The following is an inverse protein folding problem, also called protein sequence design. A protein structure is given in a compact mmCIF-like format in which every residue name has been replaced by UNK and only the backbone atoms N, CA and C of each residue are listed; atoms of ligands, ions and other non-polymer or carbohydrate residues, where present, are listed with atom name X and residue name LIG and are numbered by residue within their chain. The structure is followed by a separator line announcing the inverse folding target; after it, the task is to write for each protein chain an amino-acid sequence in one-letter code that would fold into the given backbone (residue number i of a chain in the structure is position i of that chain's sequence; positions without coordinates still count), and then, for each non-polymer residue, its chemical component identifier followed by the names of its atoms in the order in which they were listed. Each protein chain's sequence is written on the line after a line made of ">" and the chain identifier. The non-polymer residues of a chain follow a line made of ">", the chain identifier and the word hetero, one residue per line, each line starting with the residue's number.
data_IF_640888327996
#
_entry.id   IF_640888327996
#
_cell.length_a   1.000
_cell.length_b   1.000
_cell.length_c   1.000
_cell.angle_alpha   90.00
_cell.angle_beta   90.00
_cell.angle_gamma   90.00
#
_symmetry.space_group_name_H-M   'P 1'
#
loop_
_entity.id
_entity.type
_entity.pdbx_description
1 polymer ?
#
# COMPACT_ATOMS: atom_id res chain seq x y z
N UNK A 1 -16.04 -5.93 -0.36
CA UNK A 1 -15.09 -5.95 -1.31
C UNK A 1 -14.04 -4.72 -0.45
N UNK A 2 -12.60 -5.25 -0.09
CA UNK A 2 -11.81 -4.00 0.38
C UNK A 2 -11.81 -2.78 -0.12
N UNK A 3 -11.49 -2.80 -1.89
CA UNK A 3 -11.36 -1.99 -2.44
C UNK A 3 -12.37 -1.99 -3.88
N UNK A 4 -13.24 -0.98 -4.50
CA UNK A 4 -13.45 -0.92 -5.51
C UNK A 4 -12.95 -1.08 -6.67
N UNK A 5 -11.80 -0.60 -6.74
CA UNK A 5 -11.22 -0.54 -7.78
C UNK A 5 -10.24 -1.95 -8.43
N UNK A 6 -10.02 -2.16 -9.72
CA UNK A 6 -10.01 -3.55 -10.44
C UNK A 6 -8.81 -3.47 -11.47
N UNK A 7 -7.86 -3.71 -12.25
CA UNK A 7 -7.37 -4.03 -13.23
C UNK A 7 -8.30 -4.86 -14.59
N UNK A 8 -8.21 -3.77 -15.73
CA UNK A 8 -8.97 -4.04 -16.58
C UNK A 8 -8.49 -5.42 -17.50
N UNK A 9 -10.00 -6.41 -17.17
CA UNK A 9 -9.65 -8.04 -17.81
C UNK A 9 -8.78 -8.10 -19.19
N UNK A 10 -8.88 -7.15 -19.84
CA UNK A 10 -8.23 -7.53 -21.28
C UNK A 10 -6.59 -6.93 -20.97
N UNK A 11 -6.23 -6.45 -20.54
CA UNK A 11 -4.39 -5.94 -19.54
C UNK A 11 -4.37 -7.52 -19.10
N UNK A 12 -5.04 -7.73 -18.01
CA UNK A 12 -4.65 -9.46 -17.64
C UNK A 12 -4.61 -10.23 -18.67
N UNK A 13 -5.87 -10.66 -19.25
CA UNK A 13 -5.93 -11.78 -20.74
C UNK A 13 -4.53 -11.50 -20.98
N UNK A 14 -4.08 -10.82 -20.98
CA UNK A 14 -2.30 -10.62 -22.06
C UNK A 14 -1.41 -11.59 -21.42
N UNK A 15 -1.62 -11.42 -20.19
CA UNK A 15 -0.28 -11.78 -19.23
C UNK A 15 0.10 -13.23 -19.62
N UNK A 16 -1.08 -14.27 -19.73
CA UNK A 16 -0.40 -15.60 -19.79
C UNK A 16 0.36 -16.07 -21.66
N UNK A 17 -0.30 -15.03 -22.54
CA UNK A 17 -0.14 -15.35 -23.99
C UNK A 17 1.48 -14.37 -24.45
N UNK A 18 1.27 -13.75 -22.89
CA UNK A 18 2.75 -12.99 -22.84
C UNK A 18 3.96 -14.16 -22.25
N UNK A 19 3.60 -14.45 -21.62
CA UNK A 19 4.21 -15.49 -21.09
C UNK A 19 4.79 -16.59 -21.66
N UNK A 20 3.89 -17.55 -22.93
CA UNK A 20 3.79 -18.30 -23.26
C UNK A 20 4.96 -18.15 -24.67
N UNK A 21 4.78 -16.46 -25.23
CA UNK A 21 5.25 -16.06 -26.37
C UNK A 21 6.66 -15.96 -26.11
N UNK A 22 7.07 -15.40 -24.18
CA UNK A 22 8.48 -15.59 -24.26
C UNK A 22 9.05 -16.70 -23.63
N UNK A 23 8.85 -17.33 -23.50
CA UNK A 23 8.91 -19.06 -23.31
C UNK A 23 9.22 -19.89 -23.86
N UNK A 24 9.14 -19.66 -25.27
CA UNK A 24 8.94 -20.40 -26.43
C UNK A 24 9.43 -19.83 -27.44
N UNK A 25 9.99 -18.42 -27.74
CA UNK A 25 10.75 -17.70 -28.48
C UNK A 25 11.83 -18.68 -29.29
N UNK A 26 12.65 -19.24 -28.51
CA UNK A 26 13.33 -20.19 -29.00
C UNK A 26 12.89 -21.21 -30.07
N UNK A 27 11.67 -21.77 -29.88
CA UNK A 27 10.76 -22.50 -30.76
C UNK A 27 9.85 -21.96 -31.86
N UNK A 28 9.52 -20.81 -31.32
CA UNK A 28 8.62 -20.03 -32.52
C UNK A 28 8.96 -18.71 -32.86
N UNK A 29 9.79 -18.53 -32.45
CA UNK A 29 10.73 -17.12 -33.33
C UNK A 29 11.87 -17.36 -33.16
N UNK A 30 13.22 -18.53 -33.79
CA UNK A 30 14.39 -18.52 -33.69
C UNK A 30 15.43 -17.26 -34.46
N UNK A 31 14.56 -17.38 -35.49
CA UNK A 31 15.08 -15.81 -36.60
C UNK A 31 15.42 -14.53 -35.39
N UNK A 32 14.37 -14.44 -34.77
CA UNK A 32 14.68 -13.02 -34.14
C UNK A 32 15.55 -13.29 -32.94
N UNK A 33 15.72 -14.24 -32.32
CA UNK A 33 16.81 -14.43 -31.18
C UNK A 33 18.22 -14.15 -31.79
N UNK A 34 18.09 -14.72 -33.08
CA UNK A 34 19.89 -14.74 -33.81
C UNK A 34 20.15 -13.73 -34.31
N UNK A 35 18.61 -12.87 -34.83
CA UNK A 35 18.99 -11.44 -35.38
C UNK A 35 19.92 -10.50 -33.99
N UNK A 36 19.28 -10.76 -32.44
CA UNK A 36 19.69 -10.16 -31.72
C UNK A 36 20.99 -10.96 -30.80
N UNK A 37 21.52 -11.47 -31.89
CA UNK A 37 22.75 -12.17 -31.53
C UNK A 37 22.74 -13.28 -30.14
N UNK A 38 21.34 -14.09 -30.13
CA UNK A 38 20.97 -15.14 -29.39
C UNK A 38 20.75 -16.13 -29.51
N UNK A 39 21.49 -17.64 -29.34
CA UNK A 39 21.69 -18.97 -30.17
C UNK A 39 20.42 -19.47 -29.45
N UNK A 40 19.58 -19.81 -30.31
CA UNK A 40 18.38 -20.55 -29.94
C UNK A 40 18.80 -21.60 -28.85
N UNK A 41 19.36 -22.47 -28.91
CA UNK A 41 19.40 -23.53 -28.42
C UNK A 41 19.52 -23.05 -26.45
N UNK A 42 20.88 -21.74 -26.44
CA UNK A 42 21.13 -21.51 -24.91
C UNK A 42 20.10 -20.65 -24.66
N UNK A 43 18.88 -20.61 -25.15
CA UNK A 43 18.09 -19.44 -24.73
C UNK A 43 16.94 -19.95 -23.47
N UNK A 44 16.87 -21.38 -23.72
CA UNK A 44 16.56 -21.84 -22.39
C UNK A 44 17.54 -23.03 -21.64
N UNK A 45 17.97 -23.90 -22.30
CA UNK A 45 19.13 -24.43 -21.63
C UNK A 45 20.38 -24.01 -21.32
N UNK A 46 20.87 -22.90 -21.87
CA UNK A 46 22.17 -22.23 -21.48
C UNK A 46 21.65 -20.99 -20.26
N UNK A 47 20.31 -21.31 -19.89
CA UNK A 47 19.52 -20.24 -18.68
C UNK A 47 20.00 -18.68 -19.54
N UNK A 48 19.89 -18.46 -20.71
CA UNK A 48 19.96 -16.98 -20.90
C UNK A 48 18.66 -16.18 -20.45
N UNK A 49 17.58 -17.04 -21.06
CA UNK A 49 16.16 -16.55 -20.40
C UNK A 49 15.97 -16.27 -19.29
N UNK A 50 15.98 -17.56 -18.39
CA UNK A 50 16.18 -17.25 -16.94
C UNK A 50 17.00 -16.09 -16.08
N UNK A 51 18.35 -16.06 -16.67
CA UNK A 51 18.93 -14.60 -16.23
C UNK A 51 18.59 -13.59 -16.83
N UNK A 52 17.94 -13.44 -18.05
CA UNK A 52 17.23 -11.82 -18.10
C UNK A 52 16.29 -11.41 -17.76
N UNK A 53 15.40 -12.69 -17.76
CA UNK A 53 14.17 -12.31 -16.61
C UNK A 53 14.29 -11.90 -15.10
N UNK A 54 15.44 -12.57 -14.49
CA UNK A 54 16.12 -12.05 -12.93
C UNK A 54 16.85 -11.34 -13.58
N UNK A 55 17.39 -10.15 -14.33
CA UNK A 55 17.70 -9.09 -14.56
C UNK A 55 16.81 -8.03 -14.85
N UNK A 56 15.80 -8.28 -15.11
CA UNK A 56 14.73 -7.34 -15.40
C UNK A 56 14.00 -7.06 -14.45
N UNK A 57 14.25 -8.17 -13.68
CA UNK A 57 12.75 -8.03 -12.26
C UNK A 57 14.13 -6.91 -11.14
N UNK A 58 15.26 -7.26 -10.78
CA UNK A 58 16.33 -6.40 -10.64
C UNK A 58 16.02 -5.14 -10.21
N UNK A 59 16.18 -5.18 -12.09
CA UNK A 59 15.90 -3.71 -12.48
C UNK A 59 14.40 -2.96 -12.23
N UNK A 60 13.42 -3.43 -12.54
CA UNK A 60 12.21 -2.97 -11.90
C UNK A 60 12.18 -2.67 -10.35
N UNK A 61 12.61 -3.37 -9.43
CA UNK A 61 12.76 -3.37 -8.20
C UNK A 61 13.27 -2.21 -7.55
N UNK A 62 14.08 -1.90 -8.18
CA UNK A 62 15.13 -1.21 -7.63
C UNK A 62 14.46 0.64 -8.74
N UNK A 63 14.04 0.48 -9.98
CA UNK A 63 13.54 2.12 -10.10
C UNK A 63 11.68 1.83 -9.70
N UNK A 64 11.29 0.65 -9.28
CA UNK A 64 9.67 0.78 -8.49
C UNK A 64 10.10 1.52 -7.31
N UNK A 65 10.87 1.43 -6.56
CA UNK A 65 11.29 2.29 -5.01
C UNK A 65 11.40 3.78 -5.44
N UNK A 66 12.45 3.65 -6.19
CA UNK A 66 12.80 5.45 -6.62
C UNK A 66 11.43 5.95 -6.70
N UNK A 67 10.58 5.54 -7.63
CA UNK A 67 9.25 5.91 -8.45
C UNK A 67 8.06 5.76 -7.45
N UNK A 68 7.74 4.74 -6.06
CA UNK A 68 7.03 4.77 -5.02
C UNK A 68 7.48 6.35 -4.41
N UNK A 69 8.43 6.26 -3.75
CA UNK A 69 8.77 7.29 -2.69
C UNK A 69 8.76 8.38 -3.87
N UNK A 70 9.24 8.82 -5.24
CA UNK A 70 8.37 10.09 -5.93
C UNK A 70 7.44 10.66 -5.41
N UNK A 71 6.74 9.80 -5.93
CA UNK A 71 4.78 10.04 -5.71
C UNK A 71 5.19 10.48 -4.67
N UNK A 72 5.04 10.08 -3.63
CA UNK A 72 4.95 10.61 -1.90
C UNK A 72 5.74 12.23 -1.99
N UNK A 73 6.79 12.22 -2.70
CA UNK A 73 7.67 13.40 -2.41
C UNK A 73 6.73 13.95 -3.52
N UNK A 74 6.46 14.23 -4.64
CA UNK A 74 5.51 14.64 -5.13
C UNK A 74 4.14 16.02 -4.63
N UNK A 75 3.82 14.67 -3.66
CA UNK A 75 2.21 15.11 -3.13
C UNK A 75 2.58 15.67 -1.81
N UNK A 76 3.88 15.79 -1.18
CA UNK A 76 4.12 16.69 -0.25
C UNK A 76 5.08 18.12 -0.26
N UNK A 77 5.68 17.79 -1.47
CA UNK A 77 5.78 19.12 -2.42
C UNK A 77 4.80 20.18 -2.46
N UNK A 78 3.78 19.59 -3.12
CA UNK A 78 2.68 20.53 -3.41
C UNK A 78 2.05 20.70 -2.04
N UNK A 79 1.94 20.01 -0.87
CA UNK A 79 1.89 20.61 0.31
C UNK A 79 2.68 21.33 0.37
N UNK A 80 4.19 21.62 0.73
CA UNK A 80 4.76 22.55 1.05
C UNK A 80 4.04 24.08 0.40
N UNK A 81 4.13 23.84 -1.08
CA UNK A 81 3.81 24.72 -2.39
C UNK A 81 2.91 25.30 -1.83
N UNK A 82 2.07 24.50 -1.45
CA UNK A 82 0.36 25.58 -0.95
C UNK A 82 0.87 25.99 0.87
N UNK A 83 1.71 26.00 1.06
CA UNK A 83 1.82 26.43 2.54
C UNK A 83 0.79 25.53 3.55
N UNK A 84 0.21 24.09 3.15
CA UNK A 84 -0.36 23.41 4.23
C UNK A 84 0.90 22.32 5.07
N UNK A 85 1.95 22.37 4.92
CA UNK A 85 2.57 22.17 6.15
C UNK A 85 4.09 23.03 6.14
N UNK A 86 4.52 22.91 6.96
CA UNK A 86 5.81 23.73 6.80
C UNK A 86 7.07 23.30 6.53
N UNK A 87 7.16 22.11 6.66
CA UNK A 87 8.10 21.52 5.91
C UNK A 87 8.05 20.15 5.81
N UNK A 88 9.15 19.32 5.10
CA UNK A 88 9.41 17.72 4.88
C UNK A 88 10.43 17.42 4.69
N UNK A 89 10.82 16.39 5.12
CA UNK A 89 12.25 15.52 5.03
C UNK A 89 12.35 14.34 4.40
N UNK A 90 12.79 13.89 3.52
CA UNK A 90 13.61 12.55 2.91
C UNK A 90 14.47 11.40 3.76
N UNK A 91 14.57 10.75 4.59
CA UNK A 91 15.38 10.03 5.18
C UNK A 91 15.76 8.90 3.92
N UNK A 92 17.04 8.84 4.47
CA UNK A 92 18.18 7.83 3.88
C UNK A 92 18.01 6.76 4.44
N UNK A 93 18.50 6.02 3.51
CA UNK A 93 18.03 3.89 3.32
C UNK A 93 18.67 4.06 4.59
N UNK A 94 18.74 4.38 5.79
CA UNK A 94 19.50 3.82 6.33
C UNK A 94 18.25 3.82 8.09
N UNK A 95 17.09 4.87 7.70
CA UNK A 95 16.12 5.24 8.59
C UNK A 95 14.78 4.29 8.76
N UNK A 96 13.81 4.23 9.88
CA UNK A 96 13.36 3.34 10.07
C UNK A 96 11.34 3.95 9.49
N UNK A 97 11.67 5.23 8.92
CA UNK A 97 10.94 5.62 7.85
C UNK A 97 11.11 6.50 6.66
N UNK A 98 10.47 6.78 5.81
CA UNK A 98 10.99 7.17 4.44
C UNK A 98 10.81 8.94 4.94
N UNK A 99 9.91 9.12 5.16
CA UNK A 99 9.73 10.92 5.13
C UNK A 99 9.23 11.12 6.46
N UNK A 100 9.63 12.65 6.91
CA UNK A 100 9.06 13.27 8.27
C UNK A 100 8.56 14.31 7.63
N UNK A 101 7.00 14.89 7.83
CA UNK A 101 6.37 15.75 7.56
C UNK A 101 6.50 16.70 8.98
N UNK A 102 6.50 17.99 8.63
CA UNK A 102 6.31 19.36 9.90
C UNK A 102 5.11 19.75 9.18
N UNK A 103 4.02 19.26 10.26
CA UNK A 103 2.38 20.18 9.98
C UNK A 103 2.77 21.53 10.78
N UNK A 104 2.94 21.54 11.66
CA UNK A 104 2.76 22.81 12.87
C UNK A 104 3.50 22.83 13.68
N UNK A 105 4.34 23.87 14.34
CA UNK A 105 4.89 24.50 15.34
C UNK A 105 4.81 24.59 16.58
N UNK A 106 2.74 24.93 17.11
CA UNK A 106 2.48 25.65 18.22
C UNK A 106 1.27 25.18 18.56
N UNK A 107 1.31 23.75 18.93
CA UNK A 107 1.80 22.50 18.96
C UNK A 107 2.66 22.16 18.06
N UNK A 108 3.93 21.50 18.30
CA UNK A 108 5.20 20.82 17.51
C UNK A 108 4.10 19.42 17.27
N UNK A 109 4.32 19.70 15.71
CA UNK A 109 3.20 18.19 15.00
C UNK A 109 3.83 17.75 13.78
N UNK A 110 4.66 16.53 14.36
CA UNK A 110 5.33 16.07 13.07
C UNK A 110 4.64 14.49 12.76
N UNK A 111 4.72 14.09 11.49
CA UNK A 111 4.14 12.70 10.89
C UNK A 111 5.33 11.76 10.41
N UNK A 112 5.32 11.03 11.14
CA UNK A 112 6.53 9.92 9.81
C UNK A 112 5.44 9.18 8.85
N UNK A 113 5.79 8.94 7.49
CA UNK A 113 5.62 8.39 6.45
C UNK A 113 6.15 7.55 6.14
N UNK A 114 6.09 5.92 5.85
CA UNK A 114 6.58 5.25 5.48
C UNK A 114 5.98 4.66 4.17
N UNK A 115 7.08 4.44 3.27
CA UNK A 115 6.05 3.64 1.09
C UNK A 115 6.94 2.09 1.29
N UNK A 116 5.61 1.74 1.05
CA UNK A 116 5.66 0.62 0.63
C UNK A 116 4.93 -0.22 -0.28
N UNK A 117 5.53 -0.88 -1.07
CA UNK A 117 4.94 -1.86 -2.27
C UNK A 117 4.10 -2.74 -1.71
N UNK A 118 3.08 -3.49 -3.03
CA UNK A 118 2.22 -4.05 -2.94
C UNK A 118 2.17 -6.04 -2.72
N UNK A 119 3.23 -5.83 -2.50
CA UNK A 119 4.20 -7.50 -2.34
C UNK A 119 3.62 -7.74 -0.85
N UNK A 120 3.90 -6.76 0.26
CA UNK A 120 3.30 -6.85 1.54
C UNK A 120 4.36 -7.51 2.18
N UNK A 121 5.83 -8.08 1.49
CA UNK A 121 7.06 -8.83 2.58
C UNK A 121 7.62 -7.43 3.55
N UNK A 122 7.60 -6.27 2.85
CA UNK A 122 8.32 -5.20 3.68
C UNK A 122 8.18 -4.55 4.46
N UNK A 123 6.67 -5.10 5.24
CA UNK A 123 5.41 -4.23 6.07
C UNK A 123 6.05 -4.82 7.38
N UNK A 124 6.80 -5.84 7.96
CA UNK A 124 7.17 -5.81 9.29
C UNK A 124 8.33 -5.43 9.51
N UNK A 125 8.87 -4.34 8.64
CA UNK A 125 9.55 -3.46 9.21
C UNK A 125 9.51 -1.94 9.78
N UNK A 126 8.25 -2.04 9.35
CA UNK A 126 7.73 -0.44 9.89
C UNK A 126 8.10 -0.41 11.23
N UNK A 127 8.43 1.39 11.66
CA UNK A 127 8.18 1.17 13.47
C UNK A 127 8.27 2.84 13.45
N UNK A 128 6.77 3.04 14.54
CA UNK A 128 6.85 4.39 14.63
C UNK A 128 7.85 5.08 15.38
N UNK A 129 8.21 6.08 15.13
CA UNK A 129 9.22 6.81 16.08
C UNK A 129 8.81 7.84 17.05
N UNK A 130 9.14 7.68 18.30
CA UNK A 130 8.88 8.25 19.35
C UNK A 130 8.30 9.46 19.76
N UNK A 131 8.97 10.43 18.61
CA UNK A 131 8.27 12.16 18.51
C UNK A 131 7.52 12.11 17.70
N UNK A 132 6.47 11.41 16.74
CA UNK A 132 5.67 11.09 15.52
C UNK A 132 4.51 11.00 16.29
N UNK A 133 3.37 12.55 15.87
CA UNK A 133 2.38 12.67 16.36
C UNK A 133 1.28 11.68 15.70
N UNK A 134 1.62 11.58 14.39
CA UNK A 134 0.93 10.76 13.53
C UNK A 134 2.00 9.28 12.70
N UNK A 135 1.90 8.21 12.94
CA UNK A 135 2.30 7.46 11.76
C UNK A 135 1.83 7.15 10.63
N UNK A 136 2.04 7.09 9.52
CA UNK A 136 1.50 6.67 8.35
C UNK A 136 2.12 5.92 7.43
N UNK A 137 1.70 4.45 6.54
CA UNK A 137 2.28 4.19 5.49
C UNK A 137 1.64 3.97 4.27
N UNK A 138 1.84 4.71 3.54
CA UNK A 138 1.88 4.41 1.53
C UNK A 138 2.14 3.34 0.99
N UNK A 139 0.61 2.98 1.02
CA UNK A 139 0.93 1.39 0.15
C UNK A 139 0.86 1.43 -1.20
N UNK A 140 1.70 1.13 -2.40
CA UNK A 140 1.62 1.24 -3.31
C UNK A 140 1.31 -0.50 -4.14
N UNK A 141 -0.40 -0.41 -4.57
CA UNK A 141 -0.51 -1.28 -5.26
C UNK A 141 0.07 -1.80 -6.78
N UNK A 142 1.05 -1.65 -6.62
CA UNK A 142 1.41 -1.44 -8.37
C UNK A 142 2.64 -2.98 -8.73
N UNK A 143 2.22 -3.78 -8.13
CA UNK A 143 2.58 -4.85 -8.04
C UNK A 143 2.22 -5.73 -9.43
N UNK A 144 2.41 -7.10 -9.35
CA UNK A 144 2.29 -8.14 -10.78
C UNK A 144 0.27 -7.57 -10.87
N UNK A 145 0.00 -7.39 -12.61
CA UNK A 145 -1.14 -6.86 -12.83
C UNK A 145 -2.26 -8.19 -12.39
N UNK A 146 -1.72 -9.55 -12.76
CA UNK A 146 -2.69 -10.66 -11.91
C UNK A 146 -3.28 -10.14 -10.93
N UNK A 147 -2.44 -10.03 -9.80
CA UNK A 147 -2.83 -9.38 -8.57
C UNK A 147 -4.02 -8.14 -8.36
N UNK A 148 -5.09 -8.67 -8.57
CA UNK A 148 -6.22 -7.28 -8.40
C UNK A 148 -5.76 -6.41 -7.02
N UNK A 149 -5.91 -5.28 -7.12
CA UNK A 149 -5.48 -4.46 -5.91
C UNK A 149 -6.20 -4.43 -4.54
N UNK A 150 -7.17 -5.19 -4.86
CA UNK A 150 -8.33 -5.65 -3.49
C UNK A 150 -7.28 -7.09 -2.69
N UNK A 151 -7.03 -7.90 -3.70
CA UNK A 151 -5.68 -8.78 -2.67
C UNK A 151 -4.43 -8.62 -1.86
N UNK A 152 -3.96 -7.43 -2.58
CA UNK A 152 -3.20 -6.42 -2.09
C UNK A 152 -3.38 -5.46 -1.06
N UNK A 153 -4.51 -4.85 -1.01
CA UNK A 153 -5.02 -4.42 0.21
C UNK A 153 -5.14 -5.18 1.17
N UNK A 154 -6.33 -6.69 1.24
CA UNK A 154 -6.27 -6.91 2.30
C UNK A 154 -5.19 -7.82 2.70
N UNK A 155 -3.85 -8.37 2.23
CA UNK A 155 -2.50 -8.94 2.53
C UNK A 155 -2.07 -7.93 2.76
N UNK A 156 -1.69 -6.86 2.91
CA UNK A 156 -1.38 -5.78 3.59
C UNK A 156 -2.27 -5.35 5.25
N UNK A 157 -3.30 -4.95 4.53
CA UNK A 157 -3.85 -5.11 6.58
C UNK A 157 -3.70 -5.82 6.67
N UNK A 158 -4.19 -7.25 6.79
CA UNK A 158 -3.68 -8.70 7.64
C UNK A 158 -2.53 -8.87 8.06
N UNK A 159 -1.76 -7.95 7.24
CA UNK A 159 -0.41 -8.09 7.93
C UNK A 159 -0.04 -6.94 8.33
N UNK A 160 -0.31 -5.90 8.76
CA UNK A 160 -0.69 -4.37 9.78
C UNK A 160 -0.99 -4.81 10.77
N UNK A 161 -2.38 -5.58 10.93
CA UNK A 161 -3.08 -5.99 11.92
C UNK A 161 -2.70 -6.82 12.76
N UNK A 162 -1.81 -8.02 12.04
CA UNK A 162 -0.85 -9.01 12.92
C UNK A 162 0.41 -8.13 13.46
N UNK A 163 0.76 -6.93 12.97
CA UNK A 163 1.86 -6.25 13.57
C UNK A 163 1.55 -5.25 14.55
N UNK A 164 -0.24 -4.98 14.19
CA UNK A 164 -0.07 -4.00 15.77
C UNK A 164 -0.90 -4.75 16.77
N UNK A 165 -1.01 -6.36 16.21
CA UNK A 165 -1.95 -6.35 17.90
C UNK A 165 -0.92 -7.74 18.34
N UNK A 166 -0.09 -8.06 17.59
CA UNK A 166 1.20 -9.07 18.24
C UNK A 166 2.42 -8.53 18.19
N UNK A 167 2.59 -7.68 17.76
CA UNK A 167 4.09 -6.62 18.14
C UNK A 167 3.86 -5.00 18.75
N UNK A 168 2.80 -4.75 18.94
CA UNK A 168 2.37 -3.86 19.55
C UNK A 168 2.63 -2.58 18.76
N UNK A 169 3.23 -2.82 17.39
CA UNK A 169 3.43 -1.79 16.13
C UNK A 169 2.11 -0.79 16.03
N UNK A 170 2.25 0.24 16.21
CA UNK A 170 0.84 1.60 16.20
C UNK A 170 0.82 2.17 14.77
N UNK A 171 -0.14 2.05 13.69
CA UNK A 171 0.28 2.52 12.62
C UNK A 171 -1.40 3.20 13.13
N UNK A 172 -1.41 4.71 12.83
CA UNK A 172 -2.54 5.78 12.38
C UNK A 172 -3.65 5.52 11.18
N UNK A 173 -2.50 5.67 10.13
CA UNK A 173 -3.24 5.69 8.92
C UNK A 173 -2.68 4.50 7.71
N UNK A 174 -3.53 3.97 7.32
CA UNK A 174 -2.28 3.44 5.44
C UNK A 174 -3.30 4.57 4.53
N UNK A 175 -2.33 4.41 3.44
CA UNK A 175 -2.92 4.87 1.88
C UNK A 175 -2.25 4.14 0.82
N UNK A 176 -3.78 3.79 0.45
CA UNK A 176 -3.45 2.93 -0.91
C UNK A 176 -3.49 3.99 -1.97
N UNK A 177 -2.12 3.75 -2.66
CA UNK A 177 -1.97 5.13 -3.67
C UNK A 177 -0.48 4.40 -4.28
N UNK A 178 -1.34 4.37 -5.46
CA UNK A 178 -0.03 3.88 -7.20
C UNK A 178 -0.45 5.01 -8.42
N UNK A 179 0.67 5.10 -9.19
CA UNK A 179 0.68 5.52 -10.26
C UNK A 179 -0.53 4.70 -11.37
N UNK A 180 -1.25 3.75 -10.97
CA UNK A 180 -2.03 2.95 -12.03
C UNK A 180 -3.41 3.34 -11.78
N UNK A 181 -3.55 3.84 -10.36
CA UNK A 181 -5.33 4.11 -10.11
C UNK A 181 -5.61 5.22 -11.11
N UNK A 182 -7.04 4.90 -11.55
CA UNK A 182 -7.33 5.94 -12.85
C UNK A 182 -7.25 5.78 -14.23
N UNK A 183 -6.06 5.26 -14.50
CA UNK A 183 -5.63 5.22 -15.69
C UNK A 183 -6.54 3.90 -16.35
N UNK A 184 -5.84 3.78 -17.68
CA UNK A 184 -6.81 2.87 -18.74
C UNK A 184 -6.49 1.40 -18.37
N UNK A 185 -5.22 0.66 -17.65
CA UNK A 185 -4.98 -0.19 -16.80
C UNK A 185 -6.02 -0.44 -15.85
N UNK A 186 -6.29 0.54 -14.77
CA UNK A 186 -7.03 0.33 -13.71
C UNK A 186 -7.69 1.26 -13.63
N UNK A 187 -9.05 1.89 -14.10
CA UNK A 187 -9.87 2.94 -14.11
C UNK A 187 -10.19 2.43 -12.93
N UNK A 188 -10.46 3.86 -12.37
CA UNK A 188 -11.09 4.24 -10.91
C UNK A 188 -12.63 4.26 -10.66
N UNK A 189 -13.49 3.45 -10.05
CA UNK A 189 -14.65 3.52 -10.26
C UNK A 189 -15.28 5.27 -9.51
N UNK A 190 -14.44 5.78 -8.71
CA UNK A 190 -14.74 6.79 -7.88
C UNK A 190 -14.44 8.25 -8.85
N UNK A 191 -13.76 8.04 -10.14
CA UNK A 191 -14.08 8.92 -11.16
C UNK A 191 -14.02 8.92 -12.49
N UNK A 192 -15.25 7.90 -13.15
CA UNK A 192 -15.21 7.41 -13.69
C UNK A 192 -15.56 8.54 -15.17
N UNK A 193 -15.46 10.12 -15.16
CA UNK A 193 -15.14 10.83 -16.18
C UNK A 193 -13.64 10.94 -16.10
N UNK A 194 -13.02 10.65 -15.79
CA UNK A 194 -11.29 10.62 -15.75
C UNK A 194 -11.04 9.19 -16.36
N UNK A 195 -11.35 8.44 -17.02
CA UNK A 195 -10.81 7.41 -17.77
C UNK A 195 -9.85 8.18 -18.79
N UNK A 196 -8.87 7.26 -18.64
CA UNK A 196 -7.32 7.96 -19.77
C UNK A 196 -6.79 9.20 -18.84
N UNK A 197 -7.17 9.80 -18.04
CA UNK A 197 -6.02 11.07 -17.01
C UNK A 197 -4.89 9.60 -16.56
N UNK A 198 -3.55 10.70 -16.59
CA UNK A 198 -2.70 10.02 -15.55
C UNK A 198 -3.25 9.77 -14.15
N UNK A 199 -2.53 8.67 -13.17
CA UNK A 199 -2.80 8.12 -12.50
C UNK A 199 -2.44 9.21 -11.09
N UNK A 200 -1.80 10.62 -10.90
CA UNK A 200 -1.33 11.21 -10.48
C UNK A 200 -2.55 12.00 -9.98
N UNK A 201 -4.19 12.03 -10.50
CA UNK A 201 -5.10 12.98 -10.46
C UNK A 201 -6.19 11.95 -9.31
N UNK A 202 -5.73 10.84 -9.14
CA UNK A 202 -6.96 10.04 -8.54
C UNK A 202 -6.60 10.15 -6.75
N UNK A 203 -7.13 10.51 -5.90
CA UNK A 203 -6.86 11.06 -4.83
C UNK A 203 -6.62 9.37 -3.77
N UNK A 204 -5.96 8.64 -2.88
CA UNK A 204 -5.46 7.19 -2.43
C UNK A 204 -6.82 7.23 -1.85
N UNK A 205 -7.26 5.57 -1.65
CA UNK A 205 -7.77 5.34 -0.38
C UNK A 205 -7.29 5.21 0.45
N UNK A 206 -7.97 5.45 2.17
CA UNK A 206 -7.55 6.09 3.40
C UNK A 206 -8.01 5.33 4.88
N UNK A 207 -7.25 4.55 5.07
CA UNK A 207 -7.53 3.46 6.22
C UNK A 207 -7.39 4.13 7.59
N UNK A 208 -7.99 4.14 8.39
CA UNK A 208 -7.87 4.97 9.53
C UNK A 208 -8.16 3.63 10.42
N UNK A 209 -6.80 3.74 11.12
CA UNK A 209 -6.67 2.47 12.24
C UNK A 209 -7.29 2.94 13.58
N UNK A 210 -6.90 1.78 14.94
CA UNK A 210 -7.54 1.96 15.80
C UNK A 210 -6.24 2.93 16.66
N UNK A 211 -6.84 3.71 17.28
CA UNK A 211 -6.25 4.92 18.09
C UNK A 211 -4.90 4.22 19.36
N UNK A 212 -5.20 2.52 19.53
CA UNK A 212 -4.54 2.51 20.53
C UNK A 212 -4.50 1.00 19.94
N UNK A 213 -3.33 -0.01 21.02
CA UNK A 213 -3.62 -1.65 20.45
C UNK A 213 -4.59 -2.49 21.29
N UNK A 214 -5.48 -2.73 20.93
CA UNK A 214 -6.79 -3.69 21.04
C UNK A 214 -5.94 -4.54 22.52
N UNK A 215 -6.54 -4.73 23.81
CA UNK A 215 -6.38 -5.23 24.76
C UNK A 215 -7.36 -5.73 25.83
N UNK A 216 -7.11 -6.80 26.51
CA UNK A 216 -8.43 -7.26 27.25
C UNK A 216 -9.68 -6.44 27.77
N UNK A 217 -8.76 -5.28 28.54
CA UNK A 217 -9.65 -4.54 29.35
C UNK A 217 -9.89 -3.33 28.63
N UNK A 218 -9.34 -3.18 27.12
CA UNK A 218 -10.00 -2.32 26.06
C UNK A 218 -9.86 -3.06 24.75
N UNK A 219 -10.92 -3.98 24.55
CA UNK A 219 -10.82 -4.88 23.66
C UNK A 219 -11.27 -3.85 21.95
N UNK A 220 -12.19 -2.82 21.94
CA UNK A 220 -12.42 -2.35 21.00
C UNK A 220 -12.00 -0.94 21.44
N UNK A 221 -11.00 -0.48 20.72
CA UNK A 221 -9.95 0.98 21.16
C UNK A 221 -11.20 1.38 19.90
N UNK A 222 -11.22 2.83 19.87
CA UNK A 222 -12.03 4.03 19.00
C UNK A 222 -11.09 3.96 18.10
N UNK A 223 -11.55 4.72 16.57
CA UNK A 223 -10.97 4.34 15.40
C UNK A 223 -10.45 5.73 15.20
N UNK A 224 -9.21 6.01 14.74
CA UNK A 224 -9.13 7.32 13.93
C UNK A 224 -10.15 7.83 12.72
N UNK A 225 -10.28 9.38 13.14
CA UNK A 225 -10.92 10.45 12.36
C UNK A 225 -10.18 11.22 11.35
N UNK A 226 -11.48 11.60 10.07
CA UNK A 226 -10.05 12.93 9.96
C UNK A 226 -9.81 14.10 10.49
N UNK A 227 -10.74 14.04 11.73
CA UNK A 227 -10.87 15.42 12.82
C UNK A 227 -9.77 14.75 14.37
N UNK A 228 -9.05 13.92 14.20
CA UNK A 228 -8.56 13.20 15.21
C UNK A 228 -6.41 12.98 14.80
N UNK A 229 -6.82 12.87 13.05
CA UNK A 229 -5.57 13.03 12.57
C UNK A 229 -5.56 14.40 11.43
N UNK A 230 -4.06 15.35 11.10
CA UNK A 230 -4.58 16.01 10.30
C UNK A 230 -3.52 15.34 9.20
N UNK A 231 -3.16 14.27 8.67
CA UNK A 231 -2.56 14.57 7.65
C UNK A 231 -3.44 13.83 6.83
N UNK A 232 -4.52 12.64 7.09
CA UNK A 232 -5.17 12.00 5.53
C UNK A 232 -6.44 13.38 5.27
N UNK A 233 -7.26 14.12 5.97
CA UNK A 233 -7.87 15.15 5.78
C UNK A 233 -7.19 16.56 4.65
N UNK A 234 -5.59 16.71 4.88
CA UNK A 234 -5.16 17.39 4.14
C UNK A 234 -4.86 16.43 2.59
N UNK A 235 -4.54 14.79 2.50
CA UNK A 235 -4.12 14.45 1.49
C UNK A 235 -5.51 14.93 0.76
N UNK A 236 -6.45 14.08 0.80
CA UNK A 236 -7.86 14.52 0.34
C UNK A 236 -8.12 15.69 -0.36
N UNK A 237 -7.72 16.68 0.40
CA UNK A 237 -7.58 18.15 0.06
C UNK A 237 -6.67 18.43 -0.78
N UNK A 238 -5.15 18.41 -0.67
CA UNK A 238 -4.16 18.08 -2.12
C UNK A 238 -5.10 17.13 -3.20
N UNK A 239 -5.68 16.62 -3.50
CA UNK A 239 -6.42 15.93 -4.80
C UNK A 239 -7.84 16.01 -4.89
N UNK A 240 -7.71 17.24 -4.63
CA UNK A 240 -8.93 18.50 -4.79
C UNK A 240 -10.72 16.85 -4.65
N UNK A 241 -10.47 16.69 -3.49
CA UNK A 241 -11.64 16.12 -3.24
C UNK A 241 -12.76 16.70 -2.28
N UNK A 242 -13.91 17.02 -3.29
CA UNK A 242 -14.47 17.41 -2.21
C UNK A 242 -14.93 17.14 -0.68
N UNK A 243 -15.30 17.71 0.15
CA UNK A 243 -15.86 17.52 1.80
C UNK A 243 -17.19 16.38 1.36
N UNK A 244 -18.12 16.01 0.86
CA UNK A 244 -18.97 15.89 0.13
C UNK A 244 -18.67 13.89 -0.42
N UNK A 245 -17.68 14.29 -0.95
CA UNK A 245 -16.59 12.71 -1.51
C UNK A 245 -16.40 12.16 -0.56
N UNK A 246 -15.54 12.83 0.65
CA UNK A 246 -14.69 11.84 1.43
C UNK A 246 -15.13 11.26 1.57
N UNK A 247 -15.92 10.81 2.24
CA UNK A 247 -16.47 9.14 2.58
C UNK A 247 -15.96 7.99 2.18
N UNK A 248 -15.93 8.57 0.30
CA UNK A 248 -15.99 7.51 -0.59
C UNK A 248 -14.39 6.90 -0.58
N UNK A 249 -13.83 7.54 0.21
CA UNK A 249 -12.31 7.40 0.41
C UNK A 249 -11.79 7.00 1.72
N UNK A 250 -12.64 6.88 2.51
CA UNK A 250 -12.70 6.63 3.72
C UNK A 250 -13.11 5.16 3.96
N UNK A 251 -11.72 4.51 5.06
CA UNK A 251 -12.09 3.09 5.25
C UNK A 251 -11.62 3.01 6.96
N UNK A 252 -12.70 2.81 7.71
CA UNK A 252 -12.20 2.32 9.66
C UNK A 252 -11.98 1.08 9.20
N UNK A 253 -10.78 0.44 10.34
CA UNK A 253 -10.43 -0.82 10.15
C UNK A 253 -10.73 -0.90 12.10
N UNK A 254 -11.78 -1.53 12.18
CA UNK A 254 -11.79 -1.18 13.52
C UNK A 254 -11.57 -3.33 13.94
N UNK A 255 -11.21 -3.12 15.19
CA UNK A 255 -10.04 -5.02 15.50
C UNK A 255 -10.64 -4.88 17.31
N UNK A 256 -10.87 -5.67 17.35
CA UNK A 256 -11.48 -6.84 18.43
C UNK A 256 -10.90 -7.56 19.06
N UNK A 257 -10.13 -7.30 20.26
CA UNK A 257 -9.46 -8.71 21.04
C UNK A 257 -10.14 -9.42 22.12
N UNK A 258 -10.15 -10.43 21.73
CA UNK A 258 -10.80 -11.59 22.48
C UNK A 258 -10.08 -12.28 23.27
N UNK A 259 -10.63 -12.52 24.37
CA UNK A 259 -9.88 -13.33 25.21
C UNK A 259 -10.37 -15.46 25.16
N UNK A 260 -10.26 -16.05 24.78
CA UNK A 260 -10.26 -17.18 24.65
C UNK A 260 -10.72 -17.92 25.82
N UNK A 261 -11.55 -19.10 25.92
CA UNK A 261 -11.21 -20.08 27.62
C UNK A 261 -10.16 -20.86 27.53
N UNK A 262 -9.03 -21.03 26.82
CA UNK A 262 -8.08 -21.64 27.00
C UNK A 262 -6.73 -20.27 27.52
N UNK A 263 -7.58 -19.19 27.83
CA UNK A 263 -6.14 -18.24 28.24
C UNK A 263 -6.02 -17.36 26.81
N UNK A 264 -5.69 -18.31 25.75
CA UNK A 264 -5.25 -17.64 24.71
C UNK A 264 -5.87 -16.20 24.10
N UNK A 265 -5.30 -15.34 23.02
CA UNK A 265 -5.97 -14.34 22.52
C UNK A 265 -6.27 -14.40 21.09
N UNK A 266 -7.45 -13.64 20.61
CA UNK A 266 -8.11 -13.25 19.25
C UNK A 266 -8.43 -12.55 18.71
N UNK A 267 -8.01 -12.29 17.70
CA UNK A 267 -8.64 -10.63 17.17
C UNK A 267 -9.27 -10.91 15.75
N UNK A 268 -10.32 -9.96 15.92
CA UNK A 268 -11.28 -9.96 14.97
C UNK A 268 -11.01 -8.28 14.06
N UNK A 269 -10.91 -8.39 12.87
CA UNK A 269 -10.65 -6.95 12.06
C UNK A 269 -12.37 -6.82 11.25
N UNK A 270 -12.86 -6.33 11.51
CA UNK A 270 -13.87 -5.28 10.38
C UNK A 270 -13.35 -4.36 9.41
N UNK A 271 -13.38 -4.11 8.27
CA UNK A 271 -13.10 -3.30 7.50
C UNK A 271 -14.29 -2.60 7.02
N UNK A 272 -14.40 -1.31 7.60
CA UNK A 272 -15.48 -0.69 7.25
C UNK A 272 -15.69 0.63 6.22
N UNK A 273 -16.71 0.99 5.16
CA UNK A 273 -16.79 1.89 4.28
C UNK A 273 -18.23 2.44 4.00
N UNK A 274 -18.44 3.55 4.11
CA UNK A 274 -19.61 4.52 4.65
C UNK A 274 -20.33 3.77 4.60
N UNK A 275 -20.08 3.13 6.40
CA UNK A 275 -21.09 2.64 7.34
C UNK A 275 -21.89 1.41 7.41
N UNK A 276 -20.92 0.42 6.31
CA UNK A 276 -20.98 -0.78 6.32
C UNK A 276 -19.89 -1.88 6.52
N UNK A 277 -20.04 -2.87 6.94
CA UNK A 277 -18.70 -4.04 6.71
C UNK A 277 -18.62 -4.23 5.59
N UNK A 278 -17.45 -4.28 4.81
CA UNK A 278 -16.96 -4.47 3.51
C UNK A 278 -15.56 -5.98 3.51
N UNK A 279 -15.34 -6.01 4.42
CA UNK A 279 -14.18 -6.94 4.42
C UNK A 279 -14.18 -7.13 6.14
N UNK A 280 -14.25 -8.41 6.43
CA UNK A 280 -13.41 -8.87 7.67
C UNK A 280 -13.01 -10.42 7.88
N UNK A 281 -12.10 -10.01 8.94
CA UNK A 281 -10.63 -11.54 9.33
C UNK A 281 -10.81 -11.50 10.37
N UNK A 282 -10.21 -13.05 10.67
CA UNK A 282 -10.51 -13.19 11.95
C UNK A 282 -8.82 -13.81 11.85
N UNK A 283 -7.97 -13.42 13.25
CA UNK A 283 -6.46 -13.48 13.64
C UNK A 283 -6.39 -15.15 13.68
N UNK A 284 -5.37 -16.12 13.97
CA UNK A 284 -4.87 -16.95 14.92
C UNK A 284 -5.26 -17.05 15.88
N UNK A 285 -5.32 -18.05 16.55
CA UNK A 285 -5.01 -17.51 18.48
C UNK A 285 -4.01 -17.57 18.58
N UNK A 286 -2.95 -16.77 19.57
CA UNK A 286 -1.84 -16.19 19.60
C UNK A 286 -2.09 -16.33 21.92
N UNK A 287 -0.73 -16.02 22.72
CA UNK A 287 -0.39 -16.34 23.70
C UNK A 287 0.97 -14.98 24.02
N UNK A 288 0.85 -14.33 25.14
CA UNK A 288 1.75 -13.03 25.40
C UNK A 288 2.67 -13.76 25.70
N UNK A 289 3.36 -14.68 25.87
CA UNK A 289 4.66 -15.44 25.56
C UNK A 289 5.22 -15.14 24.42
N UNK A 290 4.78 -14.80 23.77
CA UNK A 290 4.95 -15.11 22.24
C UNK A 290 5.14 -13.19 21.56
N UNK A 291 5.23 -12.46 22.67
CA UNK A 291 5.39 -11.04 22.57
C UNK A 291 6.98 -10.63 22.90
N UNK A 292 7.61 -11.18 23.27
CA UNK A 292 9.10 -11.41 23.92
C UNK A 292 9.85 -11.25 22.43
#
# INVERSE_FOLDING_TARGET
>A
MILPCNHHRHIVDQVQPTIDLLTHMDTWHPEILIQHAIQPQDYQEGLVFRSAIESIRGRFIASSTSRREGLVRAVLEKALQRSHILDYRQSGSSSRHDFTVKMDQKPDYFVALEVKGGEGNSINISERPLWAKEFGVWCHLDGAIVNQPTHGAHSIMNRLINELVKRRKVVDVVFFKDMLCGTRTRPCPKYPDRGGMSGENTAPDIFLLPQRVPSPDDPEPPVHSLESLKLPGLILHLFDVPPDERSRHIWEVRVTCMVLPDGRFRSVTEVWNQGYVVDRSTSRPWSLENLA
#
